data_IF_990329607761
#
_entry.id   IF_990329607761
#
_cell.length_a   1.000
_cell.length_b   1.000
_cell.length_c   1.000
_cell.angle_alpha   90.00
_cell.angle_beta   90.00
_cell.angle_gamma   90.00
#
_symmetry.space_group_name_H-M   'P 1'
#
loop_
_entity.id
_entity.type
_entity.pdbx_description
1 polymer ?
#
# COMPACT_ATOMS: atom_id res chain seq x y z
N UNK A 1 -22.60 7.70 14.04
CA UNK A 1 -21.08 6.58 14.07
C UNK A 1 -21.31 5.91 14.58
N UNK A 2 -21.42 4.78 14.27
CA UNK A 2 -21.51 3.30 14.58
C UNK A 2 -20.25 2.46 14.88
N UNK A 3 -20.58 1.70 16.01
CA UNK A 3 -19.57 0.50 16.29
C UNK A 3 -20.17 -0.60 16.57
N UNK A 4 -19.40 -1.61 16.39
CA UNK A 4 -19.91 -3.04 16.31
C UNK A 4 -19.21 -3.76 17.27
N UNK A 5 -18.62 -4.02 18.50
CA UNK A 5 -17.68 -5.10 19.35
C UNK A 5 -17.13 -6.18 18.29
N UNK A 6 -18.54 -6.76 17.82
CA UNK A 6 -17.87 -8.04 16.84
C UNK A 6 -17.01 -7.66 16.28
N UNK A 7 -16.24 -6.70 15.50
CA UNK A 7 -15.24 -6.48 14.99
C UNK A 7 -14.11 -6.74 15.72
N UNK A 8 -14.24 -6.99 16.68
CA UNK A 8 -13.27 -6.97 17.68
C UNK A 8 -13.41 -8.68 18.26
N UNK A 9 -14.44 -9.24 18.39
CA UNK A 9 -14.39 -10.86 18.96
C UNK A 9 -14.78 -11.42 18.04
N UNK A 10 -14.92 -11.31 16.90
CA UNK A 10 -15.28 -11.85 15.88
C UNK A 10 -13.39 -12.61 15.12
N UNK A 11 -13.21 -13.93 14.99
CA UNK A 11 -11.78 -14.36 14.20
C UNK A 11 -11.50 -14.03 13.39
N UNK A 12 -10.12 -14.15 13.45
CA UNK A 12 -9.06 -13.90 12.21
C UNK A 12 -9.77 -15.08 10.53
N UNK A 13 -10.44 -15.66 10.94
CA UNK A 13 -10.78 -16.23 10.02
C UNK A 13 -10.71 -16.68 8.64
N UNK A 14 -11.58 -15.41 8.38
CA UNK A 14 -12.55 -15.62 6.61
C UNK A 14 -11.92 -14.56 5.77
N UNK A 15 -10.69 -13.87 6.45
CA UNK A 15 -9.78 -12.79 5.49
C UNK A 15 -9.15 -13.59 4.75
N UNK A 16 -9.03 -13.35 3.25
CA UNK A 16 -8.48 -13.39 2.39
C UNK A 16 -6.66 -13.41 2.64
N UNK A 17 -5.60 -13.99 2.27
CA UNK A 17 -4.78 -13.46 2.58
C UNK A 17 -3.98 -12.62 1.68
N UNK A 18 -2.96 -11.27 1.89
CA UNK A 18 -3.28 -10.13 1.37
C UNK A 18 -1.98 -10.65 0.09
N UNK A 19 -1.56 -11.74 0.21
CA UNK A 19 -0.07 -11.38 -0.66
C UNK A 19 -0.35 -11.93 -1.69
N UNK A 20 -2.06 -12.70 -2.07
CA UNK A 20 -2.50 -13.35 -3.39
C UNK A 20 -3.24 -12.54 -3.98
N UNK A 21 -4.05 -11.87 -3.43
CA UNK A 21 -4.99 -10.66 -4.20
C UNK A 21 -4.41 -9.42 -4.21
N UNK A 22 -2.77 -9.04 -3.81
CA UNK A 22 -2.11 -8.00 -4.46
C UNK A 22 -2.45 -8.48 -6.04
N UNK A 23 -1.76 -9.62 -6.10
CA UNK A 23 -1.40 -10.33 -7.69
C UNK A 23 -2.52 -9.50 -8.35
N UNK A 24 -3.75 -9.31 -7.93
CA UNK A 24 -5.21 -8.56 -8.98
C UNK A 24 -4.82 -7.31 -9.15
N UNK A 25 -4.26 -6.79 -8.69
CA UNK A 25 -4.11 -4.86 -8.56
C UNK A 25 -3.19 -5.04 -9.92
N UNK A 26 -3.27 -3.80 -10.33
CA UNK A 26 -2.79 -3.34 -11.93
C UNK A 26 -1.49 -2.49 -10.81
N UNK A 27 -0.30 -3.77 -11.48
CA UNK A 27 1.05 -3.34 -10.89
C UNK A 27 1.14 -2.07 -10.95
N UNK A 28 1.15 -1.05 -12.47
CA UNK A 28 1.33 -0.15 -12.66
C UNK A 28 0.77 1.18 -11.78
N UNK A 29 -0.22 0.99 -11.02
CA UNK A 29 -0.86 1.66 -10.24
C UNK A 29 -1.31 1.45 -8.86
N UNK A 30 -0.14 0.07 -8.67
CA UNK A 30 -0.63 -0.07 -7.28
C UNK A 30 0.97 0.29 -6.36
N UNK A 31 0.78 1.30 -5.84
CA UNK A 31 1.85 1.53 -4.52
C UNK A 31 1.56 0.58 -2.93
N UNK A 32 3.24 -0.17 -3.11
CA UNK A 32 3.19 -0.59 -1.05
C UNK A 32 3.84 0.38 -0.16
N UNK A 33 3.07 1.19 0.55
CA UNK A 33 3.64 1.78 1.51
C UNK A 33 4.29 0.97 2.70
N UNK A 34 5.62 0.95 3.35
CA UNK A 34 5.79 0.12 4.72
C UNK A 34 6.92 1.01 5.69
N UNK A 35 6.84 0.46 6.96
CA UNK A 35 8.02 1.25 7.73
C UNK A 35 9.02 -0.01 7.72
N UNK A 36 10.39 0.39 7.65
CA UNK A 36 11.31 -0.46 7.28
C UNK A 36 11.56 -1.30 8.47
N UNK A 37 11.15 -0.96 10.27
CA UNK A 37 10.91 -1.93 11.31
C UNK A 37 9.75 -2.62 11.29
N UNK A 38 9.27 -2.65 10.48
CA UNK A 38 7.66 -3.29 9.97
C UNK A 38 8.24 -4.66 9.72
N UNK A 39 8.45 -5.45 10.85
CA UNK A 39 8.16 -6.84 10.65
C UNK A 39 7.49 -7.72 9.80
N UNK A 40 6.18 -7.24 9.98
CA UNK A 40 5.06 -8.24 9.89
C UNK A 40 4.85 -7.39 7.91
N UNK A 41 5.43 -6.54 7.50
CA UNK A 41 5.40 -5.64 6.59
C UNK A 41 5.57 -6.55 5.08
N UNK A 42 4.01 -6.92 4.15
CA UNK A 42 4.24 -7.59 3.05
C UNK A 42 5.33 -7.06 1.72
N UNK A 43 5.21 -5.75 2.00
CA UNK A 43 5.88 -4.81 0.96
C UNK A 43 6.73 -5.74 0.51
N UNK A 44 8.09 -5.90 1.21
CA UNK A 44 9.69 -6.56 1.21
C UNK A 44 9.33 -7.53 0.15
N UNK A 45 8.34 -8.52 0.62
CA UNK A 45 7.99 -10.03 0.04
C UNK A 45 7.64 -9.96 -0.69
N UNK A 46 6.76 -8.92 -1.76
CA UNK A 46 5.78 -9.17 -2.62
C UNK A 46 7.32 -9.28 -3.82
N UNK A 47 6.41 -10.18 -5.19
CA UNK A 47 7.40 -10.22 -6.43
C UNK A 47 7.67 -8.82 -6.59
N UNK A 48 9.53 -8.78 -7.38
CA UNK A 48 9.54 -7.55 -8.37
C UNK A 48 8.73 -7.13 -9.26
N UNK A 49 8.27 -5.57 -9.28
CA UNK A 49 7.35 -5.42 -10.21
C UNK A 49 5.76 -5.59 -10.26
N UNK A 50 5.30 -6.03 -9.10
CA UNK A 50 4.00 -6.68 -8.62
C UNK A 50 3.51 -5.47 -7.91
N UNK A 51 4.38 -4.11 -7.55
CA UNK A 51 3.73 -2.97 -6.93
C UNK A 51 4.86 -2.07 -6.81
N UNK A 52 4.60 -0.27 -7.06
CA UNK A 52 5.81 0.40 -6.66
C UNK A 52 5.99 0.49 -5.17
N UNK A 53 7.20 -0.55 -4.45
CA UNK A 53 7.52 -0.36 -3.37
C UNK A 53 8.41 1.02 -2.80
N UNK A 54 7.46 1.38 -1.67
CA UNK A 54 8.14 2.56 -0.81
C UNK A 54 8.55 2.13 0.59
N UNK A 55 9.58 1.97 0.81
CA UNK A 55 9.79 1.94 2.38
C UNK A 55 10.27 3.59 3.26
N UNK A 56 9.74 3.41 4.37
CA UNK A 56 9.61 4.60 5.30
C UNK A 56 10.31 4.50 6.60
N UNK A 57 10.53 5.11 7.28
CA UNK A 57 11.45 4.80 8.94
C UNK A 57 10.36 4.45 9.39
N UNK A 58 10.88 3.77 10.66
CA UNK A 58 9.81 3.19 11.72
C UNK A 58 8.91 1.84 11.28
N UNK A 59 8.42 2.14 12.30
CA UNK A 59 7.47 0.48 11.86
C UNK A 59 5.98 0.83 11.42
N UNK A 60 4.80 -0.05 11.38
CA UNK A 60 3.67 0.38 10.96
C UNK A 60 2.83 1.58 11.33
N UNK A 61 3.46 2.36 12.21
CA UNK A 61 3.33 3.27 12.47
C UNK A 61 4.22 4.86 11.85
N UNK A 62 4.59 4.79 11.78
CA UNK A 62 6.00 5.47 10.55
C UNK A 62 6.55 6.30 11.39
N UNK A 63 6.85 6.25 12.90
CA UNK A 63 7.45 6.99 13.73
C UNK A 63 6.36 8.56 14.05
N UNK A 64 5.11 7.96 13.51
CA UNK A 64 4.27 9.60 13.48
C UNK A 64 4.28 10.54 12.73
N UNK A 65 5.40 10.15 11.32
CA UNK A 65 5.40 11.05 10.23
C UNK A 65 4.59 10.92 9.33
N UNK A 66 3.49 11.53 9.39
CA UNK A 66 1.73 10.92 8.89
C UNK A 66 2.29 12.56 7.55
N UNK A 67 2.53 13.09 7.90
CA UNK A 67 2.75 14.62 6.95
C UNK A 67 3.96 13.83 6.15
N UNK A 68 4.78 12.75 6.32
CA UNK A 68 5.69 12.26 4.93
C UNK A 68 4.88 11.58 4.41
N UNK A 69 4.26 10.75 5.24
CA UNK A 69 3.30 9.36 4.63
C UNK A 69 2.44 10.20 3.78
N UNK A 70 1.99 11.01 3.80
CA UNK A 70 1.30 11.72 2.70
C UNK A 70 1.67 12.49 1.94
N UNK A 71 2.78 13.09 1.92
CA UNK A 71 3.74 13.81 0.74
C UNK A 71 4.28 12.44 -0.17
N UNK A 72 4.38 11.31 0.44
CA UNK A 72 5.16 10.08 -0.25
C UNK A 72 3.47 9.50 -1.59
N UNK A 73 2.32 9.61 -0.41
CA UNK A 73 0.94 9.18 -1.72
C UNK A 73 0.88 10.21 -2.60
N UNK A 74 0.54 11.76 -2.44
CA UNK A 74 0.61 12.70 -3.24
C UNK A 74 1.51 12.74 -4.34
N UNK A 75 2.81 12.30 -4.03
CA UNK A 75 4.34 12.31 -5.27
C UNK A 75 3.73 11.09 -6.02
N UNK A 76 3.21 9.87 -5.73
CA UNK A 76 2.88 8.88 -6.36
C UNK A 76 1.93 9.06 -7.66
N UNK A 77 0.75 9.78 -6.46
CA UNK A 77 -0.74 10.29 -7.81
C UNK A 77 -0.28 10.63 -8.82
N UNK A 78 0.29 11.95 -8.37
CA UNK A 78 0.63 12.88 -9.46
C UNK A 78 1.29 12.08 -10.39
N UNK A 79 2.65 11.28 -10.35
CA UNK A 79 3.20 10.74 -11.25
C UNK A 79 2.47 9.62 -12.25
N UNK A 80 1.32 8.81 -11.62
CA UNK A 80 0.42 8.56 -12.19
C UNK A 80 -0.79 8.76 -13.24
N UNK A 81 -0.87 10.07 -12.75
CA UNK A 81 -1.40 11.29 -13.42
C UNK A 81 -0.47 11.71 -14.72
N UNK A 82 0.68 12.02 -14.73
CA UNK A 82 0.88 12.02 -16.06
C UNK A 82 1.80 11.24 -16.81
N UNK A 83 1.36 9.71 -16.41
CA UNK A 83 1.82 8.71 -17.31
C UNK A 83 0.52 8.25 -18.14
N UNK A 84 -0.41 8.65 -17.70
CA UNK A 84 -1.82 8.53 -18.02
C UNK A 84 -2.53 9.73 -19.38
N UNK A 85 -1.47 10.33 -19.29
CA UNK A 85 -1.42 11.29 -20.70
C UNK A 85 -1.40 11.24 -21.92
N UNK A 86 -0.01 10.21 -21.88
CA UNK A 86 0.23 9.73 -22.91
C UNK A 86 -0.04 8.70 -23.67
N UNK A 87 -1.69 8.74 -24.55
CA UNK A 87 -2.22 8.56 -25.45
C UNK A 87 -0.98 7.91 -26.99
N UNK A 88 -1.77 6.65 -27.44
CA UNK A 88 -0.76 6.62 -28.53
C UNK A 88 -0.69 7.33 -29.75
N UNK A 89 -0.02 8.03 -29.89
CA UNK A 89 0.32 8.80 -31.54
C UNK A 89 -0.23 8.53 -32.39
N UNK A 90 -1.29 8.88 -33.52
CA UNK A 90 -1.83 8.88 -34.98
C UNK A 90 -0.35 8.80 -35.64
#
# INVERSE_FOLDING_TARGET
>A
YEFHVSNWLGGDGDGLPIAPEMRRLPAARTVCVYGQDDDDALCPRLPAGSAQVVRMPGDHHFQGDYAGLARVILQRLRGLSSTAGAGPAK
#
